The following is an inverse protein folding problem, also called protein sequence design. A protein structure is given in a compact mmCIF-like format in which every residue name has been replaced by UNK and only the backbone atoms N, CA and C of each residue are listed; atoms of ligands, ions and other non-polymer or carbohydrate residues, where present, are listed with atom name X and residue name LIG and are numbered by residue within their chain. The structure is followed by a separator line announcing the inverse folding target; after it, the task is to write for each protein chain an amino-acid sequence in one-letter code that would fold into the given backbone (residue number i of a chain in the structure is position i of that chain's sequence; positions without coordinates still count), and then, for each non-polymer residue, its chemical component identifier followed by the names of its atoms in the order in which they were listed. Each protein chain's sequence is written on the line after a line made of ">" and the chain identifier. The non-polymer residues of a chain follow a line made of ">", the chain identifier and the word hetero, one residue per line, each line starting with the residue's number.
data_IF_193554892144
#
_entry.id   IF_193554892144
#
_cell.length_a   1.000
_cell.length_b   1.000
_cell.length_c   1.000
_cell.angle_alpha   90.00
_cell.angle_beta   90.00
_cell.angle_gamma   90.00
#
_symmetry.space_group_name_H-M   'P 1'
#
loop_
_entity.id
_entity.type
_entity.pdbx_description
1 polymer ?
#
# COMPACT_ATOMS: atom_id res chain seq x y z
N UNK A 1 -19.46 9.22 28.17
CA UNK A 1 -18.57 8.08 27.35
C UNK A 1 -18.98 7.51 26.26
N UNK A 2 -20.31 7.16 25.63
CA UNK A 2 -20.51 7.42 24.04
C UNK A 2 -20.35 8.04 23.67
N UNK A 3 -20.39 9.40 23.60
CA UNK A 3 -20.67 10.09 22.49
C UNK A 3 -18.98 10.47 22.42
N UNK A 4 -17.98 10.71 23.43
CA UNK A 4 -16.48 10.60 23.12
C UNK A 4 -15.57 9.19 22.90
N UNK A 5 -16.08 8.41 22.60
CA UNK A 5 -15.81 7.23 21.80
C UNK A 5 -16.58 7.23 20.41
N UNK A 6 -17.35 8.06 20.27
CA UNK A 6 -17.92 8.58 18.70
C UNK A 6 -16.89 9.07 18.04
N UNK A 7 -16.50 10.43 19.23
CA UNK A 7 -15.65 11.37 18.55
C UNK A 7 -14.21 10.95 18.57
N UNK A 8 -14.23 9.95 19.03
CA UNK A 8 -12.38 9.24 18.48
C UNK A 8 -12.72 8.75 17.88
N UNK A 9 -13.63 7.88 17.26
CA UNK A 9 -13.42 7.10 16.03
C UNK A 9 -14.01 7.70 14.91
N UNK A 10 -14.11 8.97 15.12
CA UNK A 10 -14.44 9.96 14.04
C UNK A 10 -13.25 10.59 13.56
N UNK A 11 -12.57 10.56 14.23
CA UNK A 11 -10.56 10.81 14.09
C UNK A 11 -10.45 9.77 12.64
N UNK A 12 -11.02 9.74 11.37
CA UNK A 12 -10.78 8.75 10.58
C UNK A 12 -8.90 8.23 10.66
N UNK A 13 -8.44 8.57 10.81
CA UNK A 13 -7.30 7.85 11.12
C UNK A 13 -7.03 6.46 11.87
N UNK A 14 -7.85 7.03 13.09
CA UNK A 14 -8.19 5.87 13.47
C UNK A 14 -9.21 3.86 13.17
N UNK A 15 -10.28 5.02 12.37
CA UNK A 15 -11.03 3.90 11.51
C UNK A 15 -10.55 3.55 10.45
N UNK A 16 -9.53 4.28 9.71
CA UNK A 16 -8.97 3.23 8.45
C UNK A 16 -7.90 2.28 9.12
N UNK A 17 -6.99 2.93 9.93
CA UNK A 17 -6.27 1.64 10.49
C UNK A 17 -7.35 0.68 11.09
N UNK A 18 -8.23 0.84 11.91
CA UNK A 18 -9.46 -0.60 12.12
C UNK A 18 -9.84 -1.32 10.87
N UNK A 19 -10.25 -0.70 10.14
CA UNK A 19 -10.57 -1.34 9.20
C UNK A 19 -9.67 -2.06 8.37
N UNK A 20 -8.01 -1.40 7.95
CA UNK A 20 -6.94 -2.17 7.74
C UNK A 20 -7.25 -3.51 7.74
N UNK A 21 -6.70 -3.35 9.09
CA UNK A 21 -6.47 -5.00 10.22
C UNK A 21 -7.27 -5.82 10.26
N UNK A 22 -8.60 -5.36 10.81
CA UNK A 22 -9.85 -6.31 10.48
C UNK A 22 -9.89 -7.06 8.74
N UNK A 23 -9.84 -6.06 8.09
CA UNK A 23 -9.33 -6.86 6.67
C UNK A 23 -8.43 -7.45 6.41
N UNK A 24 -7.09 -6.71 7.02
CA UNK A 24 -6.05 -7.97 6.65
C UNK A 24 -6.10 -8.95 7.39
N UNK A 25 -6.78 -9.45 8.76
CA UNK A 25 -7.01 -10.59 9.35
C UNK A 25 -7.75 -11.74 9.19
N UNK A 26 -9.00 -10.62 8.30
CA UNK A 26 -9.66 -11.92 7.67
C UNK A 26 -9.29 -12.46 6.54
N UNK A 27 -8.54 -11.68 5.28
CA UNK A 27 -8.18 -12.24 4.36
C UNK A 27 -6.71 -13.21 4.99
N UNK A 28 -6.53 -12.67 5.62
CA UNK A 28 -5.08 -14.02 5.88
C UNK A 28 -5.69 -14.93 6.21
N UNK A 29 -7.04 -15.03 6.92
CA UNK A 29 -7.61 -16.59 7.53
C UNK A 29 -8.01 -17.00 6.61
N UNK A 30 -8.43 -16.53 5.51
CA UNK A 30 -9.11 -16.96 4.34
C UNK A 30 -7.93 -18.01 3.39
N UNK A 31 -6.76 -16.84 3.42
CA UNK A 31 -5.76 -17.72 1.98
C UNK A 31 -4.90 -18.84 2.88
N UNK A 32 -4.91 -19.05 4.91
CA UNK A 32 -4.00 -19.50 5.26
C UNK A 32 -5.39 -20.77 5.43
N UNK A 33 -6.31 -20.88 5.20
CA UNK A 33 -7.11 -21.74 5.15
C UNK A 33 -7.67 -22.96 4.01
N UNK A 34 -6.97 -22.04 2.49
CA UNK A 34 -6.99 -22.34 1.58
C UNK A 34 -6.05 -23.07 1.33
N UNK A 35 -4.50 -22.85 2.02
CA UNK A 35 -3.34 -23.24 1.89
C UNK A 35 -3.03 -24.27 2.61
N UNK A 36 -3.71 -24.34 4.20
CA UNK A 36 -3.96 -25.77 4.78
C UNK A 36 -4.67 -26.72 4.25
N UNK A 37 -5.85 -26.52 4.03
CA UNK A 37 -7.05 -27.39 3.43
C UNK A 37 -6.74 -27.75 2.07
N UNK A 38 -5.89 -27.49 0.84
CA UNK A 38 -6.20 -27.59 -0.28
C UNK A 38 -4.85 -28.11 -0.73
N UNK A 39 -3.72 -26.45 -0.36
CA UNK A 39 -2.46 -26.68 -1.08
C UNK A 39 -1.33 -27.71 -0.25
N UNK A 40 -1.57 -27.60 1.08
CA UNK A 40 -0.63 -28.74 1.83
C UNK A 40 -0.65 -30.33 1.35
N UNK A 41 -2.32 -30.34 1.74
CA UNK A 41 -2.29 -32.25 0.87
C UNK A 41 -2.34 -32.28 -0.46
N UNK A 42 -2.19 -31.45 -0.76
CA UNK A 42 -1.63 -31.73 -2.52
C UNK A 42 -0.44 -31.84 -2.74
N UNK A 43 0.32 -30.69 -2.07
CA UNK A 43 1.99 -31.12 -1.98
C UNK A 43 2.38 -32.33 -1.38
N UNK A 44 1.62 -32.38 -0.13
CA UNK A 44 1.93 -33.73 0.51
C UNK A 44 1.28 -35.13 -0.29
N UNK A 45 0.91 -34.98 -1.71
CA UNK A 45 0.37 -36.22 -2.07
C UNK A 45 1.51 -36.10 -3.11
N UNK A 46 1.80 -35.10 -3.31
CA UNK A 46 3.18 -35.13 -4.66
C UNK A 46 4.55 -35.96 -4.18
N UNK A 47 4.83 -35.16 -2.91
CA UNK A 47 5.78 -35.34 -2.03
C UNK A 47 5.74 -36.69 -1.28
N UNK A 48 5.64 -37.90 -2.21
CA UNK A 48 5.42 -39.25 -1.66
C UNK A 48 5.91 -39.24 -0.54
N UNK A 49 4.93 -40.01 0.17
CA UNK A 49 5.28 -40.61 1.89
C UNK A 49 5.56 -39.70 2.59
N UNK A 50 4.96 -39.60 3.61
CA UNK A 50 4.60 -38.99 5.61
C UNK A 50 5.69 -38.97 5.88
N UNK A 51 7.17 -39.57 5.33
CA UNK A 51 8.58 -39.95 5.54
C UNK A 51 9.41 -38.82 4.82
N UNK A 52 8.90 -37.45 4.90
CA UNK A 52 9.92 -36.06 5.39
C UNK A 52 10.19 -36.51 6.99
N UNK A 53 10.63 -37.41 7.47
CA UNK A 53 11.00 -37.94 8.74
C UNK A 53 12.61 -37.90 8.23
N UNK A 54 12.94 -38.11 7.36
CA UNK A 54 14.37 -38.22 6.54
C UNK A 54 14.67 -37.00 6.55
N UNK A 55 14.59 -35.86 6.62
CA UNK A 55 15.23 -34.42 6.45
C UNK A 55 14.64 -33.80 7.95
N UNK A 56 14.43 -34.46 8.50
CA UNK A 56 15.02 -33.86 10.19
C UNK A 56 15.57 -34.59 11.00
N UNK A 57 16.53 -33.68 11.94
CA UNK A 57 17.71 -34.15 12.70
C UNK A 57 17.53 -33.87 14.09
N UNK A 58 17.12 -35.02 14.62
CA UNK A 58 17.29 -34.65 16.43
C UNK A 58 18.15 -34.23 16.68
N UNK A 59 18.10 -32.58 17.42
CA UNK A 59 19.89 -32.45 18.11
C UNK A 59 20.02 -33.37 19.52
N UNK A 60 18.97 -33.98 20.02
CA UNK A 60 19.07 -34.46 21.16
C UNK A 60 18.49 -35.64 21.25
N UNK A 61 18.93 -37.06 21.23
CA UNK A 61 17.97 -38.41 21.31
C UNK A 61 17.24 -38.76 22.77
N UNK A 62 16.21 -38.82 22.55
CA UNK A 62 15.19 -38.77 23.62
C UNK A 62 14.24 -37.34 24.43
N UNK A 63 14.67 -36.45 23.27
CA UNK A 63 13.78 -35.43 23.61
C UNK A 63 13.36 -34.64 22.34
N UNK A 64 11.51 -34.90 22.17
CA UNK A 64 10.84 -34.83 20.92
C UNK A 64 10.81 -33.22 20.74
N UNK A 65 11.41 -32.67 21.52
CA UNK A 65 11.50 -30.82 21.59
C UNK A 65 12.78 -30.31 20.71
N UNK A 66 13.49 -31.48 20.41
CA UNK A 66 14.73 -31.38 19.83
C UNK A 66 14.67 -31.45 18.32
N UNK A 67 13.40 -32.18 17.75
CA UNK A 67 13.29 -32.30 16.18
C UNK A 67 12.91 -30.89 15.47
N UNK A 68 14.10 -31.07 14.47
CA UNK A 68 13.96 -30.41 13.96
C UNK A 68 13.64 -30.51 12.58
N UNK A 69 12.42 -29.89 12.05
CA UNK A 69 11.36 -30.43 10.99
C UNK A 69 11.45 -29.40 9.80
N UNK A 70 12.61 -29.89 8.65
CA UNK A 70 13.08 -29.34 7.65
C UNK A 70 12.15 -29.15 6.77
N UNK A 71 11.13 -30.43 6.95
CA UNK A 71 9.75 -30.49 5.73
C UNK A 71 8.65 -29.32 6.60
N UNK A 72 8.90 -28.81 7.78
CA UNK A 72 7.57 -28.03 7.83
C UNK A 72 8.07 -26.72 7.39
N UNK A 73 9.72 -26.42 7.25
CA UNK A 73 9.77 -25.20 6.86
C UNK A 73 9.93 -24.65 5.36
N UNK A 74 10.04 -25.91 4.77
CA UNK A 74 9.59 -26.13 3.23
C UNK A 74 8.24 -25.48 2.77
N UNK A 75 7.39 -26.15 3.55
CA UNK A 75 6.05 -26.62 3.68
C UNK A 75 5.46 -24.75 3.54
N UNK A 76 6.35 -24.28 4.87
CA UNK A 76 5.73 -22.91 5.67
C UNK A 76 6.16 -21.71 4.64
N UNK A 77 7.30 -22.14 3.81
CA UNK A 77 8.10 -21.05 2.42
C UNK A 77 6.95 -21.57 1.49
N UNK A 78 6.49 -22.26 0.78
CA UNK A 78 5.98 -22.44 -0.30
C UNK A 78 4.38 -21.49 0.15
N UNK A 79 4.07 -21.85 1.33
CA UNK A 79 2.15 -21.23 1.86
C UNK A 79 2.67 -19.70 1.80
N UNK A 80 4.26 -19.17 2.18
CA UNK A 80 4.22 -17.88 1.86
C UNK A 80 4.25 -17.71 0.87
N UNK A 81 5.12 -17.90 -0.26
CA UNK A 81 5.09 -17.38 -1.81
C UNK A 81 3.38 -17.43 -2.04
N UNK A 82 2.58 -18.84 -2.10
CA UNK A 82 1.40 -18.72 -2.50
C UNK A 82 0.95 -17.68 -1.85
N UNK A 83 0.50 -17.58 -0.50
CA UNK A 83 -0.29 -16.12 0.07
C UNK A 83 0.27 -14.53 -0.40
N UNK A 84 2.02 -14.64 -0.53
CA UNK A 84 2.15 -13.29 -1.45
C UNK A 84 2.04 -13.61 -2.94
N UNK A 85 1.88 -14.38 -3.81
CA UNK A 85 1.29 -14.38 -4.90
C UNK A 85 -0.39 -14.22 -4.90
N UNK A 86 -0.98 -14.35 -3.85
CA UNK A 86 -2.68 -14.41 -4.73
C UNK A 86 -2.85 -13.04 -3.83
N UNK A 87 -2.13 -12.44 -2.47
CA UNK A 87 -2.21 -10.86 -2.56
C UNK A 87 -2.06 -9.80 -3.36
N UNK A 88 -0.69 -10.43 -4.47
CA UNK A 88 -0.33 -9.83 -5.25
C UNK A 88 -1.20 -9.44 -6.58
N UNK A 89 -1.66 -10.48 -7.02
CA UNK A 89 -2.53 -10.54 -8.15
C UNK A 89 -3.89 -10.28 -7.87
N UNK A 90 -4.59 -10.60 -6.66
CA UNK A 90 -6.05 -9.74 -6.59
C UNK A 90 -6.10 -8.45 -6.01
N UNK A 91 -4.50 -7.98 -5.28
CA UNK A 91 -4.93 -6.74 -4.56
C UNK A 91 -3.79 -5.50 -5.52
N UNK A 92 -3.01 -6.17 -5.70
CA UNK A 92 -2.08 -5.60 -6.23
C UNK A 92 -1.90 -5.02 -7.18
N UNK A 93 -2.20 -5.64 -8.00
CA UNK A 93 -2.29 -6.04 -9.58
C UNK A 93 -3.55 -4.91 -10.02
N UNK A 94 -4.83 -5.05 -9.39
CA UNK A 94 -5.84 -4.47 -9.65
C UNK A 94 -6.04 -3.14 -9.26
N UNK A 95 -5.55 -3.15 -8.16
CA UNK A 95 -5.18 -1.52 -7.28
C UNK A 95 -4.20 -0.23 -7.99
N UNK A 96 -3.18 -1.31 -8.63
CA UNK A 96 -1.89 -0.56 -9.64
C UNK A 96 -2.51 -0.21 -10.83
N UNK A 97 -3.77 -1.09 -11.25
CA UNK A 97 -4.16 -0.91 -12.71
C UNK A 97 -5.36 -0.31 -12.96
N UNK A 98 -5.89 0.10 -11.53
CA UNK A 98 -7.24 1.17 -11.25
C UNK A 98 -6.44 2.33 -11.00
N UNK A 99 -5.48 2.18 -9.95
CA UNK A 99 -4.67 3.75 -10.25
C UNK A 99 -4.23 4.48 -11.11
N UNK A 100 -3.74 3.48 -12.20
CA UNK A 100 -3.58 3.59 -13.42
C UNK A 100 -4.45 4.65 -14.38
N UNK A 101 -5.84 4.31 -14.23
CA UNK A 101 -6.68 4.59 -14.90
C UNK A 101 -7.27 5.74 -14.52
N UNK A 102 -6.87 6.34 -13.08
CA UNK A 102 -7.82 7.29 -12.26
C UNK A 102 -6.30 8.69 -12.04
N UNK A 103 -5.24 7.91 -12.35
CA UNK A 103 -4.41 9.59 -12.87
C UNK A 103 -4.21 9.13 -14.52
N UNK A 104 -4.57 8.24 -15.21
CA UNK A 104 -4.55 8.83 -16.48
C UNK A 104 -5.62 9.76 -16.91
N UNK A 105 -7.41 9.49 -15.91
CA UNK A 105 -8.34 10.06 -16.05
C UNK A 105 -7.80 11.70 -15.52
N UNK A 106 -7.25 12.10 -13.93
CA UNK A 106 -6.77 13.03 -13.36
C UNK A 106 -5.91 13.41 -13.99
N UNK A 107 -4.53 12.89 -15.11
CA UNK A 107 -3.94 13.64 -16.03
C UNK A 107 -4.53 14.04 -17.28
N UNK A 108 -5.68 13.25 -17.38
CA UNK A 108 -6.80 14.37 -18.92
C UNK A 108 -7.53 14.88 -18.48
N UNK A 109 -8.04 15.23 -16.90
CA UNK A 109 -8.69 16.43 -16.41
C UNK A 109 -8.22 17.44 -16.44
N UNK A 110 -6.62 17.65 -16.00
CA UNK A 110 -6.12 18.30 -15.75
C UNK A 110 -5.20 19.16 -16.52
N UNK A 111 -5.16 17.99 -17.94
CA UNK A 111 -4.95 18.66 -18.97
C UNK A 111 -6.33 19.85 -19.84
N UNK A 112 -7.40 19.28 -19.21
CA UNK A 112 -8.34 19.94 -19.65
C UNK A 112 -8.95 21.30 -18.85
N UNK A 113 -8.22 21.38 -17.62
CA UNK A 113 -8.53 22.77 -16.56
C UNK A 113 -6.84 22.69 -16.39
N UNK A 114 -6.99 24.14 -16.14
CA UNK A 114 -5.50 25.16 -15.63
C UNK A 114 -5.06 24.27 -14.48
N UNK A 115 -3.94 23.27 -14.17
CA UNK A 115 -3.52 22.67 -13.16
C UNK A 115 -3.29 23.85 -12.08
N UNK A 116 -3.32 22.96 -10.40
CA UNK A 116 -2.78 23.97 -9.47
C UNK A 116 -1.92 24.72 -9.71
N UNK A 117 -0.72 24.12 -10.31
CA UNK A 117 0.60 24.76 -10.77
C UNK A 117 0.94 25.74 -11.75
N UNK A 118 -0.07 25.42 -13.07
CA UNK A 118 -0.01 26.45 -13.86
C UNK A 118 -1.06 27.67 -13.45
N UNK A 119 -1.94 27.70 -12.42
CA UNK A 119 -2.41 28.97 -12.05
C UNK A 119 -1.59 29.86 -11.06
N UNK A 120 -0.84 28.59 -9.96
CA UNK A 120 -0.07 29.69 -9.38
C UNK A 120 1.50 29.58 -10.23
N UNK A 121 2.25 29.33 -11.08
CA UNK A 121 2.65 30.03 -12.46
C UNK A 121 1.94 31.29 -12.84
N UNK A 122 1.20 31.29 -13.17
CA UNK A 122 0.02 32.30 -13.89
C UNK A 122 -0.16 33.55 -12.72
N UNK A 123 0.08 33.46 -12.07
CA UNK A 123 -0.26 34.04 -10.16
C UNK A 123 1.11 34.86 -10.08
N UNK A 124 2.24 34.06 -10.39
CA UNK A 124 3.46 34.61 -9.63
C UNK A 124 3.52 35.07 -11.06
N UNK A 125 3.31 34.87 -12.58
CA UNK A 125 4.28 35.86 -13.97
C UNK A 125 3.38 37.53 -13.53
N UNK A 126 2.06 36.82 -13.11
CA UNK A 126 0.98 38.42 -12.42
C UNK A 126 1.44 39.17 -12.01
N UNK A 127 2.26 38.65 -10.85
CA UNK A 127 2.67 39.23 -9.71
C UNK A 127 3.79 39.76 -10.04
N UNK A 128 4.94 39.27 -10.37
CA UNK A 128 6.52 39.89 -11.05
C UNK A 128 5.99 40.95 -11.71
N UNK A 129 5.26 40.60 -13.00
CA UNK A 129 4.62 42.04 -13.77
C UNK A 129 4.22 43.37 -13.18
N UNK A 130 3.55 43.19 -12.25
CA UNK A 130 2.92 44.12 -11.44
C UNK A 130 4.06 44.89 -10.70
N UNK A 131 4.91 43.79 -9.47
CA UNK A 131 5.84 44.56 -9.06
C UNK A 131 7.12 45.32 -9.67
N UNK A 132 6.98 44.65 -11.13
CA UNK A 132 7.94 45.95 -12.39
C UNK A 132 6.85 47.18 -12.80
N UNK A 133 5.93 47.32 -13.16
CA UNK A 133 5.34 48.19 -13.38
C UNK A 133 5.24 49.34 -12.39
N UNK A 134 4.92 48.59 -10.73
CA UNK A 134 5.25 49.78 -9.78
C UNK A 134 6.20 50.32 -9.20
N UNK A 135 7.51 49.36 -9.81
CA UNK A 135 8.97 49.95 -9.38
C UNK A 135 8.81 50.84 -10.85
N UNK A 136 8.30 50.52 -11.94
CA UNK A 136 8.69 51.93 -12.96
C UNK A 136 8.26 53.22 -12.77
N UNK A 137 6.85 53.13 -12.26
CA UNK A 137 6.43 54.10 -11.67
C UNK A 137 6.89 55.42 -10.53
N UNK A 138 7.64 54.41 -9.58
CA UNK A 138 8.35 54.84 -8.77
C UNK A 138 9.78 55.97 -9.07
N UNK A 139 10.56 55.74 -10.13
CA UNK A 139 11.39 56.10 -10.83
C UNK A 139 10.44 57.08 -12.05
N UNK A 140 9.36 57.54 -12.55
CA UNK A 140 9.65 58.99 -13.01
C UNK A 140 9.26 60.40 -12.49
N UNK A 141 10.56 60.99 -12.66
CA UNK A 141 10.35 62.46 -11.93
C UNK A 141 9.64 63.48 -12.19
N UNK A 142 8.79 64.08 -11.50
CA UNK A 142 7.86 64.84 -11.52
C UNK A 142 8.33 65.63 -12.45
N UNK A 143 7.64 65.83 -13.85
CA UNK A 143 6.87 66.42 -14.51
C UNK A 143 7.12 68.17 -13.91
N UNK A 144 8.09 68.92 -14.50
CA UNK A 144 8.62 70.33 -14.02
C UNK A 144 7.12 71.03 -14.84
N UNK A 145 5.83 71.22 -14.19
CA UNK A 145 5.14 72.62 -14.85
C UNK A 145 5.43 73.64 -15.08
N UNK A 146 5.62 74.05 -16.55
CA UNK A 146 6.15 75.32 -16.53
C UNK A 146 4.61 76.21 -16.99
#
# INVERSE_FOLDING_TARGET
>A
MFKGFRDFLMRGNVLDLAVAVVVGTAFTAIVTAFTENIVNPLIAAIGADQDVEGLGVMLREGAPATFVDVGAVITALINFVIIAAVVYFILIVPFTAAKKRLIKEQVADEEAGVTDTELLKQIRDLLSAQRADVAQRADVPPKSSS
#
